data_IF_877002332442
#
_entry.id   IF_877002332442
#
_cell.length_a   1.000
_cell.length_b   1.000
_cell.length_c   1.000
_cell.angle_alpha   90.00
_cell.angle_beta   90.00
_cell.angle_gamma   90.00
#
_symmetry.space_group_name_H-M   'P 1'
#
loop_
_entity.id
_entity.type
_entity.pdbx_description
1 polymer ?
#
# COMPACT_ATOMS: atom_id res chain seq x y z
N UNK A 1 -43.86 -55.00 4.84
CA UNK A 1 -43.67 -53.68 5.79
C UNK A 1 -42.16 -53.85 5.57
N UNK A 2 -41.30 -54.81 5.79
CA UNK A 2 -40.09 -54.26 5.34
C UNK A 2 -39.29 -53.28 4.64
N UNK A 3 -40.10 -53.67 3.24
CA UNK A 3 -39.36 -52.17 2.36
C UNK A 3 -39.99 -50.74 2.75
N UNK A 4 -41.20 -50.66 3.31
CA UNK A 4 -41.41 -49.24 3.20
C UNK A 4 -40.85 -48.64 4.37
N UNK A 5 -40.20 -49.46 5.52
CA UNK A 5 -38.98 -48.38 6.28
C UNK A 5 -38.01 -48.09 5.88
N UNK A 6 -37.72 -48.98 4.42
CA UNK A 6 -36.33 -48.51 4.05
C UNK A 6 -36.36 -47.29 3.28
N UNK A 7 -37.27 -47.12 2.72
CA UNK A 7 -37.63 -45.74 1.79
C UNK A 7 -38.22 -44.43 3.17
N UNK A 8 -38.67 -45.05 3.96
CA UNK A 8 -38.49 -43.42 5.12
C UNK A 8 -36.89 -43.50 5.86
N UNK A 9 -36.39 -44.52 5.59
CA UNK A 9 -34.75 -43.97 6.24
C UNK A 9 -34.23 -42.96 4.83
N UNK A 10 -34.51 -43.50 3.89
CA UNK A 10 -33.48 -43.08 3.06
C UNK A 10 -34.22 -41.07 2.99
N UNK A 11 -35.15 -41.21 3.04
CA UNK A 11 -36.06 -39.62 2.97
C UNK A 11 -35.63 -39.00 3.86
N UNK A 12 -35.97 -39.66 5.02
CA UNK A 12 -35.07 -38.65 6.11
C UNK A 12 -33.50 -38.24 6.12
N UNK A 13 -33.05 -39.40 5.43
CA UNK A 13 -31.47 -38.85 5.28
C UNK A 13 -31.25 -37.97 4.66
N UNK A 14 -32.16 -37.61 3.04
CA UNK A 14 -31.76 -36.73 2.14
C UNK A 14 -32.29 -35.50 2.89
N UNK A 15 -33.55 -34.93 3.52
CA UNK A 15 -33.61 -33.78 4.25
C UNK A 15 -33.00 -33.22 5.09
N UNK A 16 -32.25 -34.42 5.90
CA UNK A 16 -31.38 -33.62 7.11
C UNK A 16 -30.31 -32.85 6.36
N UNK A 17 -29.58 -33.72 5.01
CA UNK A 17 -28.50 -33.60 3.93
C UNK A 17 -28.76 -32.73 3.44
N UNK A 18 -30.14 -32.26 3.36
CA UNK A 18 -30.43 -30.70 2.17
C UNK A 18 -30.52 -29.61 3.74
N UNK A 19 -30.86 -29.86 4.66
CA UNK A 19 -31.21 -28.77 5.62
C UNK A 19 -29.72 -28.74 6.21
N UNK A 20 -28.51 -29.39 6.25
CA UNK A 20 -27.21 -29.20 6.45
C UNK A 20 -26.20 -28.03 5.31
N UNK A 21 -26.86 -28.55 3.72
CA UNK A 21 -26.17 -27.89 2.94
C UNK A 21 -26.89 -26.53 2.99
N UNK A 22 -28.35 -26.25 3.51
CA UNK A 22 -28.64 -25.09 3.26
C UNK A 22 -28.13 -24.16 4.74
N UNK A 23 -28.01 -24.89 5.92
CA UNK A 23 -27.24 -24.19 6.84
C UNK A 23 -25.82 -23.51 6.36
N UNK A 24 -24.90 -24.60 5.48
CA UNK A 24 -24.16 -24.08 5.52
C UNK A 24 -23.74 -23.06 4.27
N UNK A 25 -24.79 -23.21 3.56
CA UNK A 25 -24.59 -22.19 2.11
C UNK A 25 -25.53 -20.79 2.85
N UNK A 26 -26.13 -21.11 4.03
CA UNK A 26 -26.37 -19.78 4.97
C UNK A 26 -25.21 -19.09 5.28
N UNK A 27 -24.31 -19.93 6.29
CA UNK A 27 -23.21 -19.68 6.79
C UNK A 27 -22.39 -18.88 5.82
N UNK A 28 -22.06 -19.45 4.83
CA UNK A 28 -21.23 -19.09 3.81
C UNK A 28 -21.66 -17.99 3.03
N UNK A 29 -22.88 -17.28 3.14
CA UNK A 29 -23.22 -16.40 2.17
C UNK A 29 -23.32 -15.67 3.55
N UNK A 30 -23.06 -15.54 4.42
CA UNK A 30 -23.23 -14.65 5.79
C UNK A 30 -21.77 -13.80 5.56
N UNK A 31 -21.24 -13.50 4.44
CA UNK A 31 -20.42 -12.18 4.62
C UNK A 31 -21.24 -11.19 5.86
N UNK A 32 -20.36 -11.24 6.64
CA UNK A 32 -21.08 -9.65 7.26
C UNK A 32 -21.13 -8.93 6.95
N UNK A 33 -21.56 -7.82 6.47
CA UNK A 33 -21.56 -6.85 6.00
C UNK A 33 -21.13 -5.87 6.99
N UNK A 34 -20.40 -5.36 6.60
CA UNK A 34 -19.28 -4.11 7.58
C UNK A 34 -20.01 -3.19 8.15
N UNK A 35 -21.06 -3.45 9.02
CA UNK A 35 -22.18 -2.27 9.30
C UNK A 35 -21.81 -0.40 9.82
N UNK A 36 -20.40 -0.67 10.44
CA UNK A 36 -19.93 0.70 10.90
C UNK A 36 -18.83 0.74 10.11
N UNK A 37 -18.68 1.80 9.60
CA UNK A 37 -17.17 2.67 9.30
C UNK A 37 -17.01 3.65 10.55
N UNK A 38 -15.73 3.60 10.84
CA UNK A 38 -15.29 4.80 11.46
C UNK A 38 -14.39 5.69 10.33
N UNK A 39 -14.58 6.64 10.48
CA UNK A 39 -13.11 7.73 10.13
C UNK A 39 -12.62 8.09 10.59
N UNK A 40 -11.00 8.16 10.69
CA UNK A 40 -9.81 8.83 11.64
C UNK A 40 -10.06 10.09 11.11
N UNK A 41 -9.98 11.04 11.92
CA UNK A 41 -9.43 12.56 11.45
C UNK A 41 -7.70 12.42 11.81
N UNK A 42 -7.14 12.23 10.89
CA UNK A 42 -5.63 12.94 11.72
C UNK A 42 -5.14 14.08 11.68
N UNK A 43 -3.89 14.38 12.25
CA UNK A 43 -3.56 15.59 12.61
C UNK A 43 -1.66 15.50 12.11
N UNK A 44 -1.30 16.43 11.43
CA UNK A 44 -0.28 16.62 10.62
C UNK A 44 0.75 17.54 11.37
N UNK A 45 2.12 17.04 11.64
CA UNK A 45 3.02 17.56 12.55
C UNK A 45 3.67 19.22 11.13
N UNK A 46 3.48 18.12 10.14
CA UNK A 46 3.75 19.21 9.13
C UNK A 46 2.81 19.30 7.56
N UNK A 47 2.58 20.37 6.40
CA UNK A 47 1.88 20.55 5.08
C UNK A 47 2.93 19.52 4.39
N UNK A 48 1.81 18.21 4.29
CA UNK A 48 2.24 17.03 3.71
C UNK A 48 1.11 17.37 2.48
N UNK A 49 0.64 18.24 2.08
CA UNK A 49 0.12 18.98 0.76
C UNK A 49 1.44 19.57 0.04
N UNK A 50 3.07 19.99 0.36
CA UNK A 50 3.98 19.94 -0.09
C UNK A 50 4.68 18.84 -0.43
N UNK A 51 5.15 18.92 -2.09
CA UNK A 51 5.94 17.56 -1.81
C UNK A 51 7.66 17.74 -1.49
N UNK A 52 8.02 18.84 -1.24
CA UNK A 52 9.32 18.76 -0.45
C UNK A 52 9.19 18.02 1.15
N UNK A 53 8.18 18.76 1.53
CA UNK A 53 7.69 18.47 3.13
C UNK A 53 7.65 16.62 3.21
N UNK A 54 6.75 16.45 2.45
CA UNK A 54 6.10 15.10 2.30
C UNK A 54 7.58 13.96 1.94
N UNK A 55 8.18 14.50 0.79
CA UNK A 55 9.47 13.52 0.67
C UNK A 55 10.24 13.58 2.24
N UNK A 56 10.43 14.93 2.40
CA UNK A 56 11.33 15.11 3.38
C UNK A 56 10.96 14.05 5.01
N UNK A 57 10.34 13.78 4.68
CA UNK A 57 9.04 13.53 6.25
C UNK A 57 9.04 12.03 5.96
N UNK A 58 9.02 11.28 4.47
CA UNK A 58 9.25 10.07 4.21
C UNK A 58 10.91 9.28 4.12
N UNK A 59 10.74 8.46 4.99
CA UNK A 59 12.10 7.13 4.60
C UNK A 59 11.93 6.33 2.77
N UNK A 60 11.19 5.95 2.45
CA UNK A 60 11.30 5.54 1.32
C UNK A 60 10.33 6.13 0.51
N UNK A 61 10.30 6.50 -1.33
CA UNK A 61 9.72 6.92 -2.02
C UNK A 61 9.45 6.19 -3.60
N UNK A 62 8.40 5.49 -3.41
CA UNK A 62 8.67 4.79 -4.48
C UNK A 62 7.42 4.15 -5.35
N UNK A 63 7.39 3.42 -6.65
CA UNK A 63 6.41 2.97 -7.22
C UNK A 63 6.24 1.22 -6.95
N UNK A 64 5.09 0.65 -6.64
CA UNK A 64 5.45 -0.40 -6.44
C UNK A 64 3.54 -1.37 -6.78
N UNK A 65 3.72 -2.39 -6.86
CA UNK A 65 2.27 -2.94 -6.86
C UNK A 65 1.91 -4.13 -5.99
N UNK A 66 0.78 -4.00 -5.44
CA UNK A 66 0.65 -4.55 -4.48
C UNK A 66 0.60 -5.76 -5.24
N UNK A 67 1.06 -7.48 -3.91
CA UNK A 67 0.61 -8.23 -4.58
C UNK A 67 -0.59 -9.24 -3.34
N UNK A 68 -0.67 -9.09 -2.31
CA UNK A 68 -1.17 -9.45 -1.21
C UNK A 68 -0.96 -8.53 0.03
N UNK A 69 -2.65 -8.70 0.20
CA UNK A 69 -2.55 -8.71 1.73
C UNK A 69 -2.18 -9.52 2.82
N UNK A 70 -1.00 -9.32 3.63
CA UNK A 70 -0.38 -10.43 4.15
C UNK A 70 -0.34 -10.34 5.89
N UNK A 71 -0.95 -9.13 6.42
CA UNK A 71 -1.42 -9.14 7.88
C UNK A 71 -2.28 -8.00 8.19
N UNK A 72 -2.00 -7.83 9.58
CA UNK A 72 -2.72 -6.50 10.31
C UNK A 72 -2.13 -6.67 11.88
N UNK A 73 -2.21 -4.99 12.07
CA UNK A 73 -1.54 -5.00 13.41
C UNK A 73 -1.73 -3.70 13.70
N UNK A 74 -2.10 -3.90 15.48
CA UNK A 74 -2.65 -2.46 16.09
C UNK A 74 -1.12 -1.14 15.80
N UNK A 75 -1.99 -0.23 15.71
CA UNK A 75 -0.71 0.69 15.14
C UNK A 75 -1.16 1.90 15.53
N UNK A 76 -0.28 2.44 17.19
CA UNK A 76 -0.82 3.54 17.72
C UNK A 76 -2.61 3.63 18.84
N UNK A 77 -3.20 2.11 18.77
CA UNK A 77 -4.50 2.25 19.25
C UNK A 77 -5.72 2.00 17.41
N UNK A 78 -5.03 1.98 16.46
CA UNK A 78 -6.02 1.80 15.17
C UNK A 78 -5.58 0.50 14.51
N UNK A 79 -6.54 -0.01 14.17
CA UNK A 79 -6.00 -0.82 13.69
C UNK A 79 -5.11 -0.89 12.02
N UNK A 80 -4.11 -1.66 11.51
CA UNK A 80 -3.61 -1.22 10.31
C UNK A 80 -3.53 -2.55 9.61
N UNK A 81 -3.36 -2.53 8.49
CA UNK A 81 -3.10 -3.56 7.59
C UNK A 81 -1.66 -3.52 6.76
N UNK A 82 -1.48 -4.80 6.59
CA UNK A 82 0.07 -4.98 6.14
C UNK A 82 -0.24 -5.65 4.46
N UNK A 83 0.31 -4.96 3.85
CA UNK A 83 0.73 -5.61 2.24
C UNK A 83 1.46 -5.91 1.35
N UNK A 84 1.69 -7.10 1.15
CA UNK A 84 3.42 -7.22 0.63
C UNK A 84 2.82 -6.69 -0.82
N UNK A 85 4.37 -5.58 -1.36
CA UNK A 85 4.26 -4.95 -2.48
C UNK A 85 6.09 -5.53 -3.30
N UNK A 86 5.19 -5.45 -4.21
CA UNK A 86 6.43 -5.91 -5.27
C UNK A 86 7.15 -4.04 -5.75
N UNK A 87 8.38 -4.09 -5.73
CA UNK A 87 9.18 -2.21 -5.62
C UNK A 87 9.09 -2.85 -7.31
N UNK A 88 8.87 -1.69 -8.37
CA UNK A 88 8.91 -1.58 -9.67
C UNK A 88 9.96 -0.22 -9.78
N UNK A 89 10.07 0.82 -9.07
CA UNK A 89 10.97 1.48 -8.85
C UNK A 89 11.21 2.77 -7.86
N UNK A 90 11.96 3.41 -7.63
CA UNK A 90 12.90 3.97 -6.37
C UNK A 90 12.46 5.29 -7.02
N UNK A 91 12.30 6.47 -6.22
CA UNK A 91 12.05 7.91 -6.11
C UNK A 91 13.47 7.78 -4.64
N UNK A 92 13.21 7.34 -4.19
CA UNK A 92 13.90 7.94 -2.73
C UNK A 92 14.24 6.51 -1.89
N UNK A 93 15.67 6.05 -1.58
CA UNK A 93 15.98 4.88 -1.00
C UNK A 93 16.48 3.91 -1.99
N UNK A 94 16.69 2.59 -1.80
CA UNK A 94 16.90 1.52 -2.76
C UNK A 94 16.26 0.24 -1.86
N UNK A 95 14.99 0.11 -1.99
CA UNK A 95 14.16 -0.66 -1.98
C UNK A 95 14.15 -1.97 -3.19
N UNK A 96 14.45 -3.16 -2.82
CA UNK A 96 14.30 -4.25 -3.53
C UNK A 96 13.61 -5.33 -3.44
N UNK A 97 12.48 -6.12 -4.61
CA UNK A 97 11.73 -7.25 -4.17
C UNK A 97 10.62 -6.85 -3.81
N UNK A 98 10.11 -7.88 -2.98
CA UNK A 98 8.79 -7.01 -2.38
C UNK A 98 9.51 -7.06 -0.95
N UNK A 99 8.14 -5.84 -0.76
CA UNK A 99 8.66 -5.11 1.14
C UNK A 99 7.17 -4.77 1.48
N UNK A 100 7.03 -5.09 2.59
CA UNK A 100 5.93 -4.87 3.61
C UNK A 100 5.91 -3.25 3.80
N UNK A 101 4.40 -2.94 3.20
CA UNK A 101 3.85 -2.32 3.77
C UNK A 101 2.69 -1.67 4.99
N UNK A 102 2.95 -1.42 6.03
CA UNK A 102 1.96 -0.97 6.62
C UNK A 102 1.07 0.16 6.67
N UNK A 103 -0.01 0.08 6.34
CA UNK A 103 -1.08 1.30 6.14
C UNK A 103 -2.10 1.50 7.44
N UNK A 104 -2.51 2.42 7.91
CA UNK A 104 -2.91 2.63 8.83
C UNK A 104 -4.65 2.11 8.34
N UNK A 105 -6.19 2.08 9.12
CA UNK A 105 -6.61 1.39 8.85
C UNK A 105 -6.99 0.05 8.67
N UNK A 106 -8.48 -0.72 8.15
CA UNK A 106 -9.00 -1.99 7.84
C UNK A 106 -9.71 -2.30 8.91
N UNK A 107 -9.90 -3.52 8.45
CA UNK A 107 -11.12 -4.45 9.51
C UNK A 107 -10.95 -4.46 10.49
N UNK A 108 -11.50 -4.61 12.03
CA UNK A 108 -11.09 -4.71 13.59
C UNK A 108 -12.96 -4.80 13.63
N UNK A 109 -13.26 -5.97 14.46
CA UNK A 109 -14.37 -6.84 15.16
C UNK A 109 -15.30 -6.33 13.82
N UNK A 110 -15.00 -6.54 12.62
CA UNK A 110 -16.60 -6.08 12.02
C UNK A 110 -16.70 -4.39 11.70
N UNK A 111 -15.61 -3.54 11.86
CA UNK A 111 -15.79 -2.22 11.87
C UNK A 111 -14.84 -2.06 11.02
N UNK A 112 -14.82 -1.45 9.87
CA UNK A 112 -13.37 -0.79 9.09
C UNK A 112 -13.57 0.51 9.63
N UNK A 113 -12.27 0.78 9.48
CA UNK A 113 -11.24 2.22 10.16
C UNK A 113 -10.59 2.66 8.75
N UNK A 114 -10.86 3.62 8.15
CA UNK A 114 -10.33 4.20 7.24
C UNK A 114 -9.94 5.71 7.43
N UNK A 115 -8.74 5.91 7.06
CA UNK A 115 -8.35 7.47 7.35
C UNK A 115 -9.18 8.30 6.33
N UNK A 116 -9.15 9.22 7.01
CA UNK A 116 -10.32 10.33 5.84
C UNK A 116 -9.92 11.01 4.76
N UNK A 117 -8.47 11.45 5.25
CA UNK A 117 -7.64 11.97 4.43
C UNK A 117 -6.63 11.28 3.75
N UNK A 118 -7.25 9.58 3.45
CA UNK A 118 -6.83 8.43 2.67
C UNK A 118 -7.35 8.46 1.51
N UNK A 119 -6.69 7.92 0.21
CA UNK A 119 -7.04 7.30 -1.19
C UNK A 119 -7.72 6.35 -1.22
N UNK A 120 -7.88 5.32 0.04
CA UNK A 120 -9.00 4.43 0.68
C UNK A 120 -7.41 3.55 1.19
N UNK A 121 -7.83 2.18 1.00
CA UNK A 121 -7.17 1.00 1.25
C UNK A 121 -6.47 0.13 0.14
N UNK A 122 -4.91 0.28 -0.31
CA UNK A 122 -4.44 -0.69 -1.20
C UNK A 122 -5.40 -1.80 -1.55
N UNK A 123 -4.90 -1.99 -2.65
CA UNK A 123 -5.70 -3.31 -3.56
C UNK A 123 -5.01 -3.98 -4.14
N UNK A 124 -4.81 -5.23 -4.03
CA UNK A 124 -4.20 -6.58 -4.41
C UNK A 124 -3.95 -6.22 -6.06
N UNK A 125 -3.46 -6.40 -6.38
CA UNK A 125 -2.90 -6.56 -8.41
C UNK A 125 -2.94 -4.69 -8.76
N UNK A 126 -2.51 -3.88 -7.84
CA UNK A 126 -2.95 -2.46 -7.98
C UNK A 126 -1.54 -1.74 -8.15
N UNK A 127 -1.33 -0.93 -8.88
CA UNK A 127 0.20 -0.07 -8.53
C UNK A 127 -0.11 1.09 -8.29
N UNK A 128 0.95 1.35 -7.41
CA UNK A 128 0.82 2.92 -6.47
C UNK A 128 2.22 3.75 -6.51
N UNK A 129 2.27 5.12 -6.47
CA UNK A 129 3.11 5.73 -5.84
C UNK A 129 2.91 5.83 -4.47
N UNK A 130 4.11 5.53 -3.52
CA UNK A 130 4.14 5.24 -2.54
C UNK A 130 5.19 5.60 -1.85
N UNK A 131 4.73 6.81 -0.16
CA UNK A 131 5.68 7.68 0.44
C UNK A 131 5.86 6.90 1.72
N UNK A 132 6.79 5.85 2.47
CA UNK A 132 6.33 5.59 3.31
C UNK A 132 7.60 5.96 4.24
N UNK A 133 7.30 5.17 5.73
CA UNK A 133 8.40 5.44 6.91
C UNK A 133 8.69 4.34 7.25
N UNK A 134 10.22 3.73 6.96
CA UNK A 134 10.47 2.17 7.56
C UNK A 134 10.41 2.02 9.47
N UNK A 135 9.97 1.43 9.43
CA UNK A 135 9.90 0.83 11.15
C UNK A 135 10.49 -0.16 12.04
N UNK A 136 11.98 0.22 12.21
CA UNK A 136 12.89 -0.93 12.71
C UNK A 136 12.22 -2.26 13.68
N UNK A 137 11.44 -1.94 14.20
CA UNK A 137 10.61 -2.53 15.40
C UNK A 137 9.72 -4.19 14.67
N UNK A 138 8.97 -2.91 13.58
CA UNK A 138 8.19 -4.42 12.94
C UNK A 138 8.95 -4.99 11.72
N UNK A 139 9.73 -4.62 11.29
CA UNK A 139 10.40 -4.54 9.53
C UNK A 139 9.81 -3.98 8.55
N UNK A 140 9.13 -3.13 8.87
CA UNK A 140 8.29 -2.79 7.41
C UNK A 140 8.06 -1.39 7.23
N UNK A 141 7.03 -0.99 6.20
CA UNK A 141 7.62 0.75 6.04
C UNK A 141 5.66 1.12 6.17
N UNK A 142 5.49 1.81 6.54
CA UNK A 142 4.20 2.93 7.33
C UNK A 142 3.82 3.75 6.34
N UNK A 143 3.09 3.47 5.46
CA UNK A 143 2.46 4.94 4.41
C UNK A 143 2.15 5.91 5.17
N UNK A 144 2.67 6.91 4.73
CA UNK A 144 1.96 8.41 5.55
C UNK A 144 0.89 8.62 5.84
N UNK A 145 -0.03 8.78 6.69
CA UNK A 145 -1.44 9.12 6.88
C UNK A 145 -2.02 10.18 5.79
N UNK A 146 -1.71 10.05 4.63
CA UNK A 146 -2.06 11.70 3.79
C UNK A 146 -2.49 10.98 2.57
N UNK A 147 -3.49 12.09 1.87
CA UNK A 147 -3.70 11.60 0.67
C UNK A 147 -2.65 11.80 -0.69
N UNK A 148 -1.75 12.62 -0.12
CA UNK A 148 -0.62 12.85 -0.86
C UNK A 148 -0.07 11.40 -0.94
N UNK A 149 0.32 11.07 -0.06
CA UNK A 149 1.06 9.71 0.42
C UNK A 149 1.37 8.48 -0.59
N UNK A 150 0.36 8.27 -1.01
CA UNK A 150 -0.24 7.74 -2.02
C UNK A 150 -0.87 7.94 -3.31
N UNK A 151 -0.22 6.97 -4.72
CA UNK A 151 -1.57 7.81 -5.58
C UNK A 151 -1.61 6.41 -6.49
N UNK A 152 -2.40 6.00 -6.48
CA UNK A 152 -2.97 4.64 -7.91
C UNK A 152 -2.43 5.59 -9.12
N UNK A 153 -1.76 4.42 -9.53
CA UNK A 153 -1.11 4.62 -11.16
C UNK A 153 -1.88 3.44 -12.04
N UNK A 154 -2.08 2.30 -11.99
CA UNK A 154 -2.55 1.44 -12.59
C UNK A 154 -3.59 0.29 -11.38
N UNK A 155 -4.70 0.30 -12.33
CA UNK A 155 -5.72 -1.30 -12.24
C UNK A 155 -5.43 -2.01 -12.97
N UNK A 156 -4.47 -2.35 -13.66
CA UNK A 156 -4.26 -3.49 -14.57
C UNK A 156 -3.35 -4.40 -13.94
N UNK A 157 -4.22 -5.31 -13.19
CA UNK A 157 -2.86 -6.52 -12.50
C UNK A 157 -1.98 -7.05 -13.50
N UNK A 158 -2.47 -7.66 -14.89
CA UNK A 158 -1.55 -7.96 -15.91
C UNK A 158 -0.34 -7.66 -16.47
N UNK A 159 0.08 -5.76 -16.27
CA UNK A 159 0.93 -5.21 -16.68
C UNK A 159 2.31 -5.83 -15.87
N UNK A 160 3.47 -6.19 -16.29
CA UNK A 160 4.58 -6.66 -16.65
C UNK A 160 5.33 -5.22 -15.78
N UNK A 161 6.44 -5.60 -15.39
CA UNK A 161 7.77 -5.00 -14.46
C UNK A 161 7.85 -3.44 -15.57
N UNK A 162 8.45 -4.10 -16.29
CA UNK A 162 8.67 -2.66 -17.71
C UNK A 162 6.90 -2.01 -17.79
N UNK A 163 6.06 -2.67 -18.59
CA UNK A 163 5.15 -1.79 -18.65
C UNK A 163 4.63 -0.60 -17.29
N UNK A 164 4.77 -1.25 -16.02
CA UNK A 164 4.46 -0.48 -14.86
C UNK A 164 5.43 1.05 -14.89
N UNK A 165 6.76 0.21 -15.41
CA UNK A 165 7.94 1.31 -15.16
C UNK A 165 7.95 2.49 -15.96
N UNK A 166 7.64 2.41 -17.19
CA UNK A 166 7.24 3.32 -18.15
C UNK A 166 6.04 4.35 -17.92
N UNK A 167 4.87 3.79 -16.95
CA UNK A 167 3.39 3.88 -16.62
C UNK A 167 3.98 5.15 -15.84
N UNK A 168 4.96 4.72 -14.68
CA UNK A 168 6.00 5.84 -13.75
C UNK A 168 6.70 6.74 -14.35
N UNK A 169 7.41 6.45 -15.43
CA UNK A 169 8.13 7.33 -15.55
C UNK A 169 7.81 9.05 -16.55
N UNK A 170 6.26 8.49 -16.91
CA UNK A 170 5.58 8.96 -17.45
C UNK A 170 4.65 9.83 -16.50
N UNK A 171 4.04 9.92 -15.44
CA UNK A 171 3.32 10.12 -14.74
C UNK A 171 3.35 11.18 -13.70
N UNK A 172 3.33 12.38 -14.09
CA UNK A 172 2.99 13.89 -13.19
C UNK A 172 3.06 14.30 -11.92
N UNK A 173 2.81 13.06 -11.02
CA UNK A 173 3.03 13.18 -9.63
C UNK A 173 4.51 12.32 -9.34
N UNK A 174 4.64 11.16 -9.62
CA UNK A 174 6.01 10.77 -9.74
C UNK A 174 7.25 11.85 -10.27
N UNK A 175 7.17 12.58 -11.53
CA UNK A 175 7.77 13.04 -11.69
C UNK A 175 8.29 14.66 -10.83
N UNK A 176 6.73 15.07 -10.68
CA UNK A 176 7.31 15.76 -9.46
C UNK A 176 7.78 15.26 -7.90
N UNK A 177 7.91 14.51 -7.59
CA UNK A 177 8.58 13.63 -6.39
C UNK A 177 10.34 13.66 -6.61
N UNK A 178 10.14 13.36 -7.91
CA UNK A 178 11.78 12.87 -8.60
C UNK A 178 11.99 14.47 -8.15
N UNK A 179 11.48 15.70 -8.72
CA UNK A 179 12.08 16.75 -8.62
C UNK A 179 12.09 17.24 -7.22
N UNK A 180 11.41 17.07 -6.62
CA UNK A 180 11.17 17.81 -4.99
C UNK A 180 12.44 16.84 -4.15
N UNK A 181 12.96 15.58 -4.11
CA UNK A 181 13.93 14.93 -3.40
C UNK A 181 14.54 15.39 -3.33
N UNK A 182 15.80 16.01 -4.37
CA UNK A 182 17.25 17.25 -4.44
C UNK A 182 17.24 18.14 -3.57
N UNK A 183 15.20 19.11 -3.38
CA UNK A 183 15.04 20.02 -2.82
C UNK A 183 13.91 19.48 -1.63
N UNK A 184 14.35 18.58 -0.92
CA UNK A 184 13.39 18.13 0.03
C UNK A 184 13.57 19.36 1.54
N UNK A 185 12.73 19.24 2.28
CA UNK A 185 12.59 19.74 3.50
C UNK A 185 12.46 18.24 4.66
N UNK A 186 13.63 18.74 5.53
CA UNK A 186 13.26 17.64 6.58
C UNK A 186 12.85 18.01 8.08
N UNK A 187 11.94 16.81 8.29
CA UNK A 187 11.32 17.60 9.54
C UNK A 187 12.04 17.76 10.98
N UNK A 188 12.14 19.04 11.56
CA UNK A 188 13.24 19.36 12.63
C UNK A 188 13.24 18.40 14.00
N UNK A 189 11.90 17.17 14.16
CA UNK A 189 11.50 16.04 14.80
C UNK A 189 12.81 15.08 14.38
N UNK A 190 12.77 14.63 12.97
CA UNK A 190 13.92 13.93 12.54
C UNK A 190 15.37 13.92 12.67
N UNK A 191 15.76 15.50 12.54
CA UNK A 191 16.88 16.22 12.18
C UNK A 191 17.41 15.44 13.96
N UNK A 192 16.47 16.24 14.53
CA UNK A 192 16.84 16.29 15.91
C UNK A 192 16.75 14.68 16.69
N UNK A 193 16.37 13.52 16.16
CA UNK A 193 16.02 12.36 16.80
C UNK A 193 17.27 11.35 15.61
N UNK A 194 17.88 11.65 14.63
CA UNK A 194 18.63 11.61 13.89
C UNK A 194 18.19 10.59 13.00
N UNK A 195 16.72 10.37 12.42
CA UNK A 195 15.63 9.84 12.31
C UNK A 195 15.77 10.08 10.31
N UNK A 196 16.67 10.94 9.96
CA UNK A 196 16.76 11.10 8.35
C UNK A 196 16.88 10.30 7.10
N UNK A 197 16.38 8.85 7.16
CA UNK A 197 17.13 7.18 6.08
C UNK A 197 16.47 8.10 5.29
N UNK A 198 17.75 7.97 4.37
CA UNK A 198 17.87 8.40 2.80
C UNK A 198 17.74 9.78 2.46
N UNK A 199 17.92 10.39 3.09
CA UNK A 199 17.82 12.04 3.33
C UNK A 199 18.76 12.36 2.15
N UNK A 200 18.42 12.92 0.97
CA UNK A 200 19.23 13.64 0.29
C UNK A 200 19.99 14.65 0.93
N UNK A 201 19.47 15.02 1.53
CA UNK A 201 20.98 16.13 2.49
C UNK A 201 21.84 15.20 3.47
N UNK A 202 21.46 14.26 4.18
CA UNK A 202 22.80 13.57 4.14
C UNK A 202 23.43 11.95 3.48
N UNK A 203 23.01 12.08 1.96
CA UNK A 203 23.84 11.33 1.28
C UNK A 203 25.19 11.60 1.05
N UNK A 204 26.10 10.53 0.92
CA UNK A 204 27.09 10.69 0.35
C UNK A 204 27.54 11.10 -1.14
N UNK A 205 28.19 11.87 -1.20
CA UNK A 205 28.57 12.86 -2.77
C UNK A 205 28.24 11.69 -3.99
N UNK A 206 28.44 10.78 -4.06
CA UNK A 206 28.35 9.53 -4.94
C UNK A 206 26.95 9.07 -5.22
N UNK A 207 26.49 8.88 -3.53
CA UNK A 207 24.72 8.56 -3.68
C UNK A 207 23.59 9.69 -4.02
N UNK A 208 24.41 11.03 -3.60
CA UNK A 208 23.71 11.92 -4.75
C UNK A 208 23.71 12.22 -6.07
N UNK A 209 24.32 11.87 -6.20
CA UNK A 209 25.04 11.74 -8.49
C UNK A 209 24.91 10.16 -8.83
N UNK A 210 24.48 9.52 -8.40
CA UNK A 210 23.58 8.42 -8.19
C UNK A 210 22.13 8.52 -8.27
N UNK A 211 21.63 9.13 -7.45
CA UNK A 211 19.97 9.89 -7.49
C UNK A 211 19.59 10.66 -8.06
N UNK A 212 20.31 11.96 -8.78
CA UNK A 212 20.37 12.28 -10.03
C UNK A 212 20.36 11.85 -11.50
N UNK A 213 21.36 10.77 -11.18
CA UNK A 213 21.66 10.01 -12.52
C UNK A 213 20.60 9.23 -13.02
N UNK A 214 19.83 8.52 -11.89
CA UNK A 214 18.62 7.63 -12.10
C UNK A 214 17.37 8.36 -12.96
N UNK A 215 17.35 9.58 -12.24
CA UNK A 215 16.46 10.83 -12.73
C UNK A 215 16.69 10.98 -14.40
N UNK A 216 18.07 11.17 -14.71
CA UNK A 216 18.98 11.37 -15.69
C UNK A 216 18.35 10.33 -16.94
N UNK A 217 18.97 8.98 -16.81
CA UNK A 217 18.86 8.14 -17.78
C UNK A 217 17.35 7.65 -18.12
N UNK A 218 16.00 7.74 -17.11
CA UNK A 218 14.66 8.51 -17.18
C UNK A 218 14.66 9.13 -18.28
N UNK A 219 15.00 10.51 -18.22
CA UNK A 219 15.04 11.72 -19.21
C UNK A 219 15.49 11.15 -20.84
N UNK A 220 16.26 10.75 -20.58
CA UNK A 220 16.86 10.13 -22.05
C UNK A 220 16.64 9.07 -22.66
N UNK A 221 15.93 7.83 -21.78
CA UNK A 221 15.19 7.21 -22.51
C UNK A 221 13.89 7.67 -23.16
N UNK A 222 13.24 8.74 -23.00
CA UNK A 222 12.37 9.33 -23.47
C UNK A 222 12.52 9.87 -24.86
N UNK A 223 13.88 10.75 -24.79
CA UNK A 223 14.06 11.01 -26.44
C UNK A 223 14.29 10.63 -27.37
N UNK A 224 14.71 9.46 -27.30
CA UNK A 224 15.67 8.20 -28.20
C UNK A 224 14.17 7.85 -28.61
N UNK A 225 12.53 7.73 -28.15
CA UNK A 225 11.45 6.82 -28.77
C UNK A 225 10.61 8.07 -29.69
N UNK A 226 10.84 9.30 -29.80
CA UNK A 226 10.48 10.26 -30.39
C UNK A 226 10.62 10.49 -31.50
N UNK A 227 12.21 9.98 -32.15
CA UNK A 227 13.04 10.37 -33.04
C UNK A 227 13.08 9.25 -33.60
#
# INVERSE_FOLDING_TARGET
>A
MKQIKQSYVLMMGSVVLCMLFVAWLAFFLQSYPVQNVIAVHPSYPANYSDNAILIGASHNVFVGKVIAQVGTNDFIRNPATQFSVEVIENIKGDLKDAVVINQEGGEKNGVLYLMEDSNGMLQSGFTYLLSTRYDPEGDYYTLNPHENASKLLSTDSTKNAAALQALAEQDPKVKAFEAAYPAEQLLQADVAHVNTRNSFQSLPPEAKVAAVARKMENESKHTLILS
#
